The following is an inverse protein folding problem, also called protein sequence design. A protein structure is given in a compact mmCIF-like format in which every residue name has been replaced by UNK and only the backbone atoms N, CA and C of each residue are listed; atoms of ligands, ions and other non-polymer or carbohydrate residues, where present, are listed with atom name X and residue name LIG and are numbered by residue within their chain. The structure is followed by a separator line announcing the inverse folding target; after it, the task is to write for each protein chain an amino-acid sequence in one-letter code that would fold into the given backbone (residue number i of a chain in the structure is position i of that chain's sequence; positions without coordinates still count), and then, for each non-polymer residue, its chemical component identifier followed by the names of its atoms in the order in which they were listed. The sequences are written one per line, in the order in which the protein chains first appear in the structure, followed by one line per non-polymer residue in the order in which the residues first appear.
data_IF_096495342213
#
_entry.id   IF_096495342213
#
_cell.length_a   1.000
_cell.length_b   1.000
_cell.length_c   1.000
_cell.angle_alpha   90.00
_cell.angle_beta   90.00
_cell.angle_gamma   90.00
#
_symmetry.space_group_name_H-M   'P 1'
#
loop_
_entity.id
_entity.type
_entity.pdbx_description
1 polymer ?
#
# COMPACT_ATOMS: atom_id res chain seq x y z
N UNK A 1 -12.33 -19.75 -11.51
CA UNK A 1 -12.69 -19.41 -10.09
C UNK A 1 -14.19 -18.82 -9.77
N UNK A 2 -14.70 -19.34 -8.72
CA UNK A 2 -16.14 -19.11 -8.25
C UNK A 2 -16.41 -17.47 -7.65
N UNK A 3 -17.31 -16.98 -8.09
CA UNK A 3 -17.05 -15.47 -7.56
C UNK A 3 -18.53 -15.69 -7.32
N UNK A 4 -19.32 -15.17 -5.93
CA UNK A 4 -20.14 -14.98 -5.18
C UNK A 4 -20.54 -13.83 -5.28
N UNK A 5 -21.94 -13.05 -5.67
CA UNK A 5 -22.69 -11.93 -5.60
C UNK A 5 -22.71 -11.63 -3.86
N UNK A 6 -22.50 -10.63 -3.40
CA UNK A 6 -22.87 -10.26 -2.62
C UNK A 6 -23.56 -8.67 -2.08
N UNK A 7 -24.67 -8.75 -1.28
CA UNK A 7 -25.45 -7.07 -1.25
C UNK A 7 -25.31 -6.86 0.26
N UNK A 8 -24.27 -5.47 0.40
CA UNK A 8 -23.36 -4.57 1.03
C UNK A 8 -25.03 -4.03 1.87
N UNK A 9 -25.05 -4.20 2.73
CA UNK A 9 -25.86 -3.07 3.38
C UNK A 9 -26.85 -2.82 3.67
N UNK A 10 -27.71 -3.44 2.75
CA UNK A 10 -28.98 -3.06 2.37
C UNK A 10 -29.30 -2.40 0.99
N UNK A 11 -27.96 -1.09 0.57
CA UNK A 11 -27.84 -0.76 -0.62
C UNK A 11 -28.07 -2.10 -1.84
N UNK A 12 -28.63 -1.38 -2.94
CA UNK A 12 -28.84 -2.03 -4.22
C UNK A 12 -27.09 -2.36 -4.66
N UNK A 13 -26.53 -2.33 -4.18
CA UNK A 13 -24.97 -2.11 -4.69
C UNK A 13 -24.43 -3.95 -4.62
N UNK A 14 -23.93 -4.22 -5.55
CA UNK A 14 -23.74 -5.95 -5.56
C UNK A 14 -22.30 -5.47 -5.86
N UNK A 15 -21.52 -6.34 -4.96
CA UNK A 15 -20.12 -6.67 -4.81
C UNK A 15 -19.86 -8.16 -5.80
N UNK A 16 -18.95 -8.00 -6.05
CA UNK A 16 -18.06 -9.88 -6.49
C UNK A 16 -17.02 -10.07 -5.64
N UNK A 17 -17.07 -11.50 -4.94
CA UNK A 17 -15.96 -12.02 -4.23
C UNK A 17 -15.86 -12.92 -4.37
N UNK A 18 -14.42 -13.61 -4.87
CA UNK A 18 -14.33 -15.25 -4.94
C UNK A 18 -14.56 -15.75 -3.44
N UNK A 19 -15.30 -16.34 -4.13
CA UNK A 19 -16.11 -17.76 -3.47
C UNK A 19 -15.58 -18.19 -1.81
N UNK A 20 -14.41 -18.91 -2.75
CA UNK A 20 -13.18 -19.10 -1.51
C UNK A 20 -13.07 -18.55 0.15
N UNK A 21 -13.44 -16.88 -0.47
CA UNK A 21 -13.20 -15.97 0.91
C UNK A 21 -14.18 -15.89 1.89
N UNK A 22 -15.44 -16.57 1.24
CA UNK A 22 -16.73 -16.08 1.87
C UNK A 22 -17.07 -17.59 3.13
N UNK A 23 -17.30 -16.90 4.43
CA UNK A 23 -18.05 -17.99 5.23
C UNK A 23 -19.60 -17.91 5.76
N UNK A 24 -20.13 -18.74 5.95
CA UNK A 24 -21.48 -18.65 5.64
C UNK A 24 -21.87 -18.27 7.03
N UNK A 25 -21.49 -18.17 7.90
CA UNK A 25 -21.30 -17.63 9.30
C UNK A 25 -21.20 -16.67 9.66
N UNK A 26 -22.59 -15.74 9.85
CA UNK A 26 -22.93 -14.65 10.34
C UNK A 26 -21.81 -13.94 11.49
N UNK A 27 -21.30 -13.57 12.00
CA UNK A 27 -20.12 -12.98 12.98
C UNK A 27 -21.21 -12.72 13.64
N UNK A 28 -21.30 -13.86 15.13
CA UNK A 28 -22.63 -13.18 16.37
C UNK A 28 -21.83 -12.02 16.72
N UNK A 29 -23.05 -11.00 16.71
CA UNK A 29 -22.53 -10.08 17.29
C UNK A 29 -22.06 -10.17 19.55
N UNK A 30 -20.38 -10.32 18.83
CA UNK A 30 -20.07 -10.37 20.33
C UNK A 30 -20.61 -9.21 20.82
N UNK A 31 -21.07 -9.29 22.44
CA UNK A 31 -20.99 -7.74 22.90
C UNK A 31 -19.97 -7.15 23.12
N UNK A 32 -19.92 -5.84 22.92
CA UNK A 32 -19.32 -5.26 22.37
C UNK A 32 -17.78 -4.95 23.51
N UNK A 33 -16.67 -5.95 23.14
CA UNK A 33 -15.40 -5.09 23.43
C UNK A 33 -15.24 -4.09 21.83
N UNK A 34 -15.00 -3.11 21.74
CA UNK A 34 -14.81 -2.06 21.04
C UNK A 34 -13.43 -1.87 20.79
N UNK A 35 -12.97 -3.51 20.31
CA UNK A 35 -11.73 -3.38 19.80
C UNK A 35 -11.28 -2.13 19.02
N UNK A 36 -10.85 -0.58 19.77
CA UNK A 36 -9.77 0.22 19.33
C UNK A 36 -8.85 -0.65 18.50
N UNK A 37 -8.85 -0.68 17.19
CA UNK A 37 -7.61 -0.28 16.59
C UNK A 37 -6.76 0.63 17.00
N UNK A 38 -5.84 0.08 17.76
CA UNK A 38 -4.93 1.19 18.65
C UNK A 38 -4.07 1.09 17.45
N UNK A 39 -3.95 1.97 16.87
CA UNK A 39 -2.97 2.78 15.50
C UNK A 39 -1.73 3.15 16.19
N UNK A 40 -1.51 2.27 17.46
CA UNK A 40 -0.04 2.29 18.03
C UNK A 40 0.97 2.49 16.92
N UNK A 41 1.87 3.56 16.90
CA UNK A 41 3.02 3.37 16.12
C UNK A 41 3.87 2.87 16.99
N UNK A 42 3.99 1.52 16.30
CA UNK A 42 4.71 0.43 16.83
C UNK A 42 5.73 0.95 17.40
N UNK A 43 6.70 0.84 18.72
CA UNK A 43 7.62 1.34 19.32
C UNK A 43 9.15 1.11 19.09
N UNK A 44 9.86 1.62 18.43
CA UNK A 44 11.14 1.58 17.37
C UNK A 44 12.16 1.40 18.54
N UNK A 45 13.18 0.57 18.33
CA UNK A 45 14.42 0.46 19.47
C UNK A 45 15.56 1.53 18.35
N UNK A 46 16.69 1.67 19.14
CA UNK A 46 17.54 2.38 18.60
C UNK A 46 18.43 2.03 17.70
N UNK A 47 18.20 0.34 17.60
CA UNK A 47 19.02 -0.65 16.73
C UNK A 47 17.76 -0.46 15.02
N UNK A 48 16.67 0.15 15.23
CA UNK A 48 15.57 0.42 14.55
C UNK A 48 14.57 -0.79 14.44
N UNK A 49 14.74 -1.75 15.32
CA UNK A 49 14.09 -2.98 15.49
C UNK A 49 12.52 -2.10 15.63
N UNK A 50 11.44 -3.02 15.32
CA UNK A 50 9.90 -2.79 15.42
C UNK A 50 9.50 -3.78 16.06
N UNK A 51 8.43 -3.09 17.50
CA UNK A 51 7.95 -3.98 18.29
C UNK A 51 6.24 -4.72 17.67
N UNK A 52 6.92 -6.20 17.11
CA UNK A 52 5.62 -7.00 16.83
C UNK A 52 4.69 -7.31 17.59
N UNK A 53 3.15 -6.45 17.20
CA UNK A 53 2.17 -6.30 17.73
C UNK A 53 1.41 -7.88 18.07
N UNK A 54 0.95 -7.69 19.05
CA UNK A 54 0.53 -9.11 19.84
C UNK A 54 -0.23 -10.09 19.12
N UNK A 55 -1.16 -9.38 18.02
CA UNK A 55 -2.02 -10.57 16.96
C UNK A 55 -1.06 -10.54 16.05
N UNK A 56 0.10 -10.19 15.54
CA UNK A 56 0.88 -10.95 14.61
C UNK A 56 1.69 -11.71 15.27
N UNK A 57 1.98 -12.24 16.58
CA UNK A 57 2.99 -12.76 16.93
C UNK A 57 2.98 -14.20 16.56
N UNK A 58 1.91 -14.77 15.99
CA UNK A 58 1.46 -15.85 15.98
C UNK A 58 2.79 -16.42 14.29
N UNK A 59 2.74 -15.55 13.30
CA UNK A 59 3.40 -15.22 12.08
C UNK A 59 4.82 -14.46 12.36
N UNK A 60 4.84 -13.45 12.90
CA UNK A 60 6.04 -12.78 12.88
C UNK A 60 7.07 -12.92 13.85
N UNK A 61 8.30 -12.93 13.40
CA UNK A 61 8.89 -13.67 15.22
C UNK A 61 10.28 -12.27 14.90
N UNK A 62 10.23 -11.50 13.60
CA UNK A 62 10.64 -10.26 13.92
C UNK A 62 10.72 -9.04 12.70
N UNK A 63 10.33 -8.12 13.36
CA UNK A 63 10.15 -6.74 12.42
C UNK A 63 11.22 -5.62 12.41
N UNK A 64 11.54 -4.96 11.69
CA UNK A 64 12.62 -3.42 11.47
C UNK A 64 12.16 -2.67 10.64
N UNK A 65 13.04 -1.65 10.73
CA UNK A 65 12.29 -0.14 9.73
C UNK A 65 13.86 0.02 8.51
N UNK A 66 12.93 -0.05 7.62
CA UNK A 66 13.59 -0.09 6.69
C UNK A 66 13.55 1.50 6.12
N UNK A 67 14.59 2.31 5.67
CA UNK A 67 15.24 3.63 5.54
C UNK A 67 15.08 3.43 3.89
N UNK A 68 15.73 4.67 3.23
CA UNK A 68 16.17 5.33 1.95
C UNK A 68 17.15 4.54 2.04
N UNK A 69 17.78 4.06 0.93
CA UNK A 69 19.46 4.15 0.63
C UNK A 69 19.67 4.74 -0.41
N UNK A 70 20.73 6.09 -0.54
CA UNK A 70 20.82 6.48 -1.39
C UNK A 70 21.99 5.76 -2.61
N UNK A 71 22.32 4.74 -2.27
CA UNK A 71 22.96 4.23 -3.41
C UNK A 71 21.94 3.25 -4.44
N UNK A 72 20.24 3.37 -4.13
CA UNK A 72 19.76 2.54 -4.63
C UNK A 72 19.35 3.26 -6.28
N UNK A 73 19.51 2.64 -7.27
CA UNK A 73 19.02 3.53 -8.37
C UNK A 73 18.28 4.04 -8.14
N UNK A 74 17.82 5.60 -8.64
CA UNK A 74 17.09 6.65 -8.73
C UNK A 74 16.82 7.09 -7.04
N UNK A 75 16.86 6.54 -6.64
CA UNK A 75 16.75 7.65 -4.74
C UNK A 75 16.97 8.60 -4.89
N UNK A 76 17.80 9.28 -6.00
CA UNK A 76 18.08 10.91 -6.12
C UNK A 76 17.05 11.93 -6.54
N UNK A 77 15.99 10.86 -6.86
CA UNK A 77 14.86 11.53 -7.73
C UNK A 77 13.66 11.83 -6.60
N UNK A 78 13.96 11.43 -5.38
CA UNK A 78 13.15 11.55 -4.29
C UNK A 78 13.42 12.54 -3.83
N UNK A 79 12.00 13.44 -3.13
CA UNK A 79 12.32 14.21 -2.29
C UNK A 79 11.89 14.51 -1.00
N UNK A 80 11.14 13.34 -0.73
CA UNK A 80 10.13 13.03 0.71
C UNK A 80 10.72 11.81 1.24
N UNK A 81 12.13 11.54 1.52
CA UNK A 81 12.44 10.04 1.70
C UNK A 81 12.91 9.76 3.27
N UNK A 82 12.54 10.79 4.27
CA UNK A 82 13.08 10.79 5.76
C UNK A 82 12.51 9.74 6.32
N UNK A 83 11.10 9.21 6.24
CA UNK A 83 10.29 8.53 6.60
C UNK A 83 11.37 6.75 6.58
N UNK A 84 10.33 5.63 7.36
CA UNK A 84 10.90 4.24 7.06
C UNK A 84 9.76 3.25 6.59
N UNK A 85 9.80 2.44 5.89
CA UNK A 85 8.72 1.10 5.75
C UNK A 85 9.42 0.55 6.77
N UNK A 86 7.95 -0.58 7.17
CA UNK A 86 8.31 -1.64 8.16
C UNK A 86 8.31 -2.97 7.38
N UNK A 87 9.17 -3.66 7.77
CA UNK A 87 9.49 -4.99 7.53
C UNK A 87 9.31 -5.88 8.48
N UNK A 88 7.81 -7.13 8.04
CA UNK A 88 7.89 -7.90 9.07
C UNK A 88 8.45 -9.12 8.36
N UNK A 89 8.72 -9.63 8.79
CA UNK A 89 9.38 -11.20 8.92
C UNK A 89 8.84 -12.10 9.68
N UNK A 90 8.31 -12.97 8.76
CA UNK A 90 7.53 -14.87 8.59
C UNK A 90 8.51 -15.28 9.31
N UNK A 91 8.41 -16.18 10.32
CA UNK A 91 8.55 -16.59 11.19
C UNK A 91 8.23 -18.24 11.17
N UNK A 92 7.35 -18.82 10.42
CA UNK A 92 6.47 -20.16 10.42
C UNK A 92 7.23 -20.97 9.88
N UNK A 93 7.27 -22.11 9.91
CA UNK A 93 7.48 -23.25 9.15
C UNK A 93 6.63 -23.52 7.33
N UNK A 94 5.80 -22.74 7.39
CA UNK A 94 5.23 -22.49 5.83
C UNK A 94 5.76 -21.47 5.25
N UNK A 95 6.56 -20.39 5.91
CA UNK A 95 7.30 -19.25 4.83
C UNK A 95 7.53 -19.68 3.84
N UNK A 96 7.39 -18.52 2.79
CA UNK A 96 7.31 -19.00 1.17
C UNK A 96 8.76 -18.01 0.80
N UNK A 97 9.40 -17.13 1.75
CA UNK A 97 10.93 -17.05 1.04
C UNK A 97 10.36 -15.80 -0.04
N UNK A 98 9.22 -15.13 0.14
CA UNK A 98 8.61 -14.32 -0.83
C UNK A 98 8.01 -12.63 0.11
N UNK A 99 8.89 -11.73 -0.39
CA UNK A 99 8.14 -10.46 0.18
C UNK A 99 7.59 -9.75 -0.61
N UNK A 100 6.03 -9.59 -0.45
CA UNK A 100 5.20 -8.51 -0.42
C UNK A 100 4.91 -7.16 0.32
N UNK A 101 5.91 -6.28 -0.85
CA UNK A 101 5.44 -5.06 -0.80
C UNK A 101 4.08 -4.15 -0.47
N UNK A 102 3.00 -3.95 0.70
CA UNK A 102 1.97 -3.08 0.42
C UNK A 102 2.27 -1.88 1.06
N UNK A 103 1.66 -0.96 0.27
CA UNK A 103 2.06 0.41 -0.21
C UNK A 103 0.31 0.89 0.10
N UNK A 104 0.13 1.27 1.51
CA UNK A 104 -1.33 1.78 1.50
C UNK A 104 -1.14 3.37 1.08
N UNK A 105 -1.94 3.76 -0.05
CA UNK A 105 -2.29 5.11 -0.82
C UNK A 105 -2.06 6.08 -0.07
N UNK A 106 -1.16 7.40 -0.39
CA UNK A 106 -1.61 8.75 0.59
C UNK A 106 -0.76 8.73 1.71
N UNK A 107 -0.97 9.60 2.77
CA UNK A 107 -0.38 9.67 3.52
C UNK A 107 1.05 10.20 4.17
N UNK A 108 1.07 11.08 3.33
CA UNK A 108 2.75 11.83 3.61
C UNK A 108 1.69 13.76 3.52
N UNK A 109 2.74 13.87 5.02
CA UNK A 109 2.08 15.22 5.04
C UNK A 109 2.93 16.07 3.97
N UNK A 110 2.75 17.32 3.92
CA UNK A 110 3.71 17.81 2.68
C UNK A 110 3.46 17.29 1.13
N UNK A 111 3.18 16.02 1.14
CA UNK A 111 3.65 15.65 -0.29
C UNK A 111 2.76 16.65 -1.73
N UNK A 112 1.77 16.72 -1.44
CA UNK A 112 0.82 17.86 -2.37
C UNK A 112 1.25 19.28 -2.68
N UNK A 113 2.48 19.63 -2.11
CA UNK A 113 3.20 21.32 -1.92
C UNK A 113 4.75 20.30 -2.67
N UNK A 114 5.32 19.43 -3.01
CA UNK A 114 6.29 19.21 -3.59
C UNK A 114 6.11 18.31 -4.53
N UNK A 115 7.03 18.78 -5.88
CA UNK A 115 7.04 17.77 -7.50
C UNK A 115 8.12 16.94 -7.35
N UNK A 116 7.79 15.71 -7.84
CA UNK A 116 8.62 15.01 -8.12
C UNK A 116 8.61 14.53 -10.03
N UNK A 117 10.17 14.04 -10.52
CA UNK A 117 9.77 13.78 -11.65
C UNK A 117 8.55 12.25 -12.03
N UNK A 118 7.62 12.57 -13.19
CA UNK A 118 6.34 11.25 -12.87
C UNK A 118 7.50 10.12 -13.73
N UNK A 119 8.55 9.78 -14.45
CA UNK A 119 9.14 9.11 -14.61
C UNK A 119 11.07 8.75 -14.63
N UNK A 120 11.70 7.81 -13.86
CA UNK A 120 12.88 7.85 -13.82
C UNK A 120 13.82 8.52 -15.22
N UNK A 121 13.41 8.22 -16.45
CA UNK A 121 13.90 8.99 -17.77
C UNK A 121 13.58 10.11 -17.64
N UNK A 122 12.73 10.69 -16.66
CA UNK A 122 12.20 12.02 -17.21
C UNK A 122 11.52 12.99 -18.17
N UNK A 123 10.99 11.22 -18.46
CA UNK A 123 9.60 11.38 -19.70
C UNK A 123 8.17 12.36 -19.27
N UNK A 124 7.46 12.42 -19.87
CA UNK A 124 6.25 13.01 -19.96
C UNK A 124 5.44 12.13 -19.38
N UNK A 125 3.96 12.05 -18.49
CA UNK A 125 3.37 11.06 -18.28
C UNK A 125 2.21 10.78 -19.21
N UNK A 126 1.90 9.87 -19.28
CA UNK A 126 1.07 9.48 -20.07
C UNK A 126 -0.42 8.97 -20.10
N UNK A 127 -1.00 9.27 -18.61
CA UNK A 127 -2.21 8.78 -18.17
C UNK A 127 -2.65 10.17 -17.47
N UNK A 128 -3.91 10.53 -16.84
CA UNK A 128 -4.03 11.52 -16.24
C UNK A 128 -4.74 10.96 -14.87
N UNK A 129 -4.66 11.89 -14.29
CA UNK A 129 -5.19 11.59 -12.88
C UNK A 129 -5.00 13.36 -12.36
N UNK A 130 -4.58 13.47 -10.91
CA UNK A 130 -4.06 14.53 -10.21
C UNK A 130 -3.42 15.16 -11.05
N UNK A 131 -1.92 14.47 -11.63
CA UNK A 131 -1.29 15.50 -12.83
C UNK A 131 -1.89 14.93 -14.11
N UNK A 132 -2.13 16.05 -14.96
CA UNK A 132 -2.39 15.57 -16.27
C UNK A 132 -1.42 15.00 -16.74
N UNK A 133 -2.06 14.51 -17.86
CA UNK A 133 -1.03 13.68 -18.98
C UNK A 133 0.11 15.20 -19.73
N UNK A 134 1.13 14.40 -20.14
CA UNK A 134 2.10 15.45 -20.71
C UNK A 134 2.63 16.04 -19.69
N UNK A 135 2.61 16.30 -18.70
CA UNK A 135 3.55 16.60 -17.69
C UNK A 135 4.94 15.74 -16.87
N UNK A 136 5.56 16.41 -16.76
CA UNK A 136 6.95 15.82 -16.77
C UNK A 136 7.08 15.94 -14.82
N UNK A 137 6.71 16.61 -13.88
CA UNK A 137 6.58 16.42 -12.53
C UNK A 137 5.27 16.22 -12.32
N UNK A 138 5.14 15.34 -11.36
CA UNK A 138 3.25 15.73 -10.53
C UNK A 138 4.02 15.70 -9.02
N UNK A 139 2.40 15.92 -8.37
CA UNK A 139 2.75 15.93 -6.79
C UNK A 139 3.54 14.98 -6.14
N UNK A 140 4.24 14.97 -5.41
CA UNK A 140 5.22 14.11 -5.03
C UNK A 140 4.39 12.52 -4.54
N UNK A 141 2.96 13.27 -2.94
CA UNK A 141 2.19 12.44 -2.74
C UNK A 141 1.04 13.57 -3.02
N UNK A 142 -0.45 12.81 -3.20
CA UNK A 142 -1.77 13.49 -3.68
C UNK A 142 -2.17 13.24 -2.23
N UNK A 143 -2.90 13.92 -1.68
CA UNK A 143 -3.73 13.50 -0.89
C UNK A 143 -5.26 13.11 -0.56
N UNK A 144 -5.19 12.35 -1.97
CA UNK A 144 -6.53 11.30 -2.11
C UNK A 144 -7.63 12.09 -2.48
N UNK A 145 -8.61 11.23 -2.52
CA UNK A 145 -10.08 11.65 -2.39
C UNK A 145 -11.01 11.85 -1.11
N UNK A 146 -11.59 12.29 -0.58
CA UNK A 146 -12.62 12.30 0.49
C UNK A 146 -13.74 11.21 -0.13
N UNK A 147 -14.21 10.71 0.94
CA UNK A 147 -15.52 9.79 1.02
C UNK A 147 -16.36 10.75 1.62
N UNK A 148 -17.85 10.22 1.27
CA UNK A 148 -19.00 10.75 1.21
C UNK A 148 -19.38 12.08 2.92
N UNK A 149 -19.13 10.49 3.83
CA UNK A 149 -18.91 10.46 5.22
C UNK A 149 -17.66 11.80 5.71
N UNK A 150 -16.99 11.80 5.10
CA UNK A 150 -15.96 12.60 5.63
C UNK A 150 -14.69 11.83 5.54
N UNK A 151 -14.52 10.84 5.16
CA UNK A 151 -13.08 9.75 5.75
C UNK A 151 -12.37 10.20 4.76
N UNK A 152 -11.22 10.42 5.09
CA UNK A 152 -9.87 10.65 4.00
C UNK A 152 -9.55 9.15 3.35
N UNK A 153 -8.89 9.16 2.10
CA UNK A 153 -8.73 7.83 1.18
C UNK A 153 -7.84 7.30 2.10
N UNK A 154 -6.38 8.15 2.39
CA UNK A 154 -5.51 7.75 3.05
C UNK A 154 -5.98 6.82 4.59
N UNK A 155 -7.16 7.32 5.28
CA UNK A 155 -7.58 6.56 6.49
C UNK A 155 -8.04 4.69 5.92
N UNK A 156 -8.34 4.76 4.81
CA UNK A 156 -9.37 3.77 4.48
C UNK A 156 -7.83 2.77 3.78
N UNK A 157 -6.96 2.96 2.75
CA UNK A 157 -6.08 2.71 2.63
C UNK A 157 -5.28 2.37 3.67
N UNK A 158 -4.49 2.47 4.46
CA UNK A 158 -3.79 2.03 5.91
C UNK A 158 -4.98 0.61 6.20
N UNK A 159 -5.42 1.24 6.69
CA UNK A 159 -6.74 -0.12 7.67
C UNK A 159 -6.81 -1.10 6.40
N UNK A 160 -6.72 -1.41 5.28
CA UNK A 160 -7.10 -2.44 4.29
C UNK A 160 -5.13 -2.43 4.08
N UNK A 161 -4.35 -1.87 3.68
CA UNK A 161 -3.26 -2.32 4.17
C UNK A 161 -2.87 -3.46 5.00
N UNK A 162 -3.11 -2.86 6.06
CA UNK A 162 -2.94 -3.92 8.26
C UNK A 162 -4.27 -5.21 7.50
N UNK A 163 -4.99 -5.04 7.15
CA UNK A 163 -6.05 -6.14 7.00
C UNK A 163 -4.88 -7.07 6.15
N UNK A 164 -4.81 -6.46 4.53
CA UNK A 164 -3.80 -7.04 3.87
C UNK A 164 -2.88 -7.68 3.91
N UNK A 165 -1.94 -6.97 4.78
CA UNK A 165 -0.66 -7.64 5.67
C UNK A 165 -1.16 -8.77 6.48
N UNK A 166 -2.05 -8.72 7.63
CA UNK A 166 -2.37 -9.92 8.12
C UNK A 166 -2.64 -11.08 6.99
N UNK A 167 -3.26 -10.62 6.40
CA UNK A 167 -3.63 -11.66 5.74
C UNK A 167 -2.17 -12.37 4.56
N UNK A 168 -1.39 -11.89 4.15
CA UNK A 168 -0.27 -12.23 3.40
C UNK A 168 0.76 -12.99 4.33
N UNK A 169 0.46 -12.36 5.63
CA UNK A 169 1.66 -13.15 6.94
C UNK A 169 1.08 -14.42 7.43
N UNK A 170 -0.16 -14.65 7.63
CA UNK A 170 -1.14 -15.91 7.76
C UNK A 170 -0.61 -16.62 6.55
N UNK A 171 -0.86 -16.41 5.30
CA UNK A 171 -0.30 -17.24 4.31
C UNK A 171 1.27 -17.52 3.78
N UNK A 172 1.90 -17.30 4.93
CA UNK A 172 3.31 -17.61 4.67
C UNK A 172 4.33 -16.26 4.20
N UNK A 173 3.71 -15.40 3.50
CA UNK A 173 4.69 -14.35 3.05
C UNK A 173 5.64 -13.40 4.24
N UNK A 174 6.39 -12.71 3.64
CA UNK A 174 7.19 -11.30 4.15
C UNK A 174 6.31 -10.49 3.77
N UNK A 175 6.19 -9.53 4.31
CA UNK A 175 5.61 -8.54 4.05
C UNK A 175 6.31 -7.12 4.51
N UNK A 176 6.63 -6.25 3.37
CA UNK A 176 7.01 -5.05 3.52
C UNK A 176 5.88 -3.84 3.52
N UNK A 177 5.63 -3.30 4.55
CA UNK A 177 4.49 -2.17 5.10
C UNK A 177 5.10 -0.85 4.68
N UNK A 178 5.22 -0.40 3.33
CA UNK A 178 5.82 0.99 2.98
C UNK A 178 5.11 2.35 3.69
N UNK A 179 3.95 2.26 4.14
CA UNK A 179 2.72 2.43 5.07
C UNK A 179 2.26 2.13 6.08
N UNK A 180 2.20 2.48 7.33
CA UNK A 180 2.17 1.49 8.59
C UNK A 180 1.42 2.83 9.74
N UNK A 181 1.48 3.71 9.36
CA UNK A 181 1.19 4.88 10.32
C UNK A 181 -0.04 5.56 9.58
N UNK A 182 -0.30 6.20 10.19
CA UNK A 182 -1.00 7.92 9.55
C UNK A 182 -0.50 8.60 8.75
N UNK A 183 0.61 9.15 8.90
CA UNK A 183 1.53 9.46 7.64
C UNK A 183 3.34 9.01 8.14
N UNK A 184 4.01 8.96 6.88
CA UNK A 184 5.54 8.48 6.56
C UNK A 184 5.95 9.57 5.47
N UNK A 185 7.09 9.97 5.98
CA UNK A 185 8.14 10.80 4.85
C UNK A 185 8.66 10.29 3.94
N UNK A 186 8.13 9.44 2.84
CA UNK A 186 7.98 8.84 1.77
C UNK A 186 6.88 9.33 0.55
N UNK A 187 7.92 9.55 -0.61
CA UNK A 187 6.85 10.61 -1.83
C UNK A 187 6.76 8.81 -2.26
N UNK A 188 6.31 8.63 -3.65
CA UNK A 188 6.15 8.00 -4.40
C UNK A 188 7.11 7.21 -5.24
N UNK A 189 8.12 8.03 -5.54
CA UNK A 189 9.53 7.90 -5.81
C UNK A 189 10.38 6.68 -4.66
N UNK A 190 10.31 7.43 -3.53
CA UNK A 190 10.81 6.49 -2.21
C UNK A 190 10.05 5.16 -2.30
N UNK A 191 8.71 5.45 -2.74
CA UNK A 191 8.06 4.25 -2.24
C UNK A 191 8.31 2.98 -2.95
N UNK A 192 8.18 3.53 -4.43
CA UNK A 192 8.79 2.57 -5.48
C UNK A 192 10.04 1.80 -5.23
N UNK A 193 11.30 2.52 -5.07
CA UNK A 193 12.93 2.26 -5.13
C UNK A 193 12.84 1.49 -4.12
N UNK A 194 12.47 1.58 -2.56
CA UNK A 194 12.30 0.45 -1.99
C UNK A 194 11.65 -0.52 -2.03
N UNK A 195 10.51 -0.49 -2.64
CA UNK A 195 9.80 -1.90 -3.02
C UNK A 195 10.38 -2.80 -4.18
N UNK A 196 10.94 -1.80 -5.09
CA UNK A 196 12.08 -2.75 -6.05
C UNK A 196 13.03 -2.84 -5.73
N UNK A 197 13.69 -2.35 -4.37
CA UNK A 197 15.07 -2.88 -3.79
C UNK A 197 14.43 -3.78 -2.76
N UNK A 198 13.68 -4.59 -2.00
CA UNK A 198 13.31 -5.12 -0.88
C UNK A 198 12.50 -6.13 -1.05
N UNK A 199 11.59 -5.90 -2.16
CA UNK A 199 9.68 -6.70 -2.11
C UNK A 199 10.08 -7.74 -3.66
N UNK A 200 9.74 -8.74 -3.59
CA UNK A 200 9.56 -9.55 -5.39
C UNK A 200 8.10 -9.13 -5.69
N UNK A 201 7.17 -8.39 -5.29
CA UNK A 201 5.73 -7.44 -5.37
C UNK A 201 5.48 -6.65 -5.01
N UNK A 202 5.12 -5.71 -5.77
CA UNK A 202 4.86 -4.33 -4.81
C UNK A 202 3.14 -3.73 -4.80
N UNK A 203 2.17 -4.34 -4.21
CA UNK A 203 0.91 -3.66 -4.01
C UNK A 203 0.85 -2.29 -4.11
N UNK A 204 -0.03 -1.64 -4.48
CA UNK A 204 -0.27 0.04 -4.22
C UNK A 204 -2.15 -0.50 -4.08
N UNK A 205 -2.30 -0.25 -2.63
CA UNK A 205 -3.86 0.44 -2.18
C UNK A 205 -4.38 1.78 -2.71
N UNK A 206 -5.67 1.70 -3.38
CA UNK A 206 -6.21 2.72 -3.83
C UNK A 206 -7.69 2.78 -3.83
N UNK A 207 -8.10 4.25 -3.42
CA UNK A 207 -9.85 4.07 -3.93
C UNK A 207 -9.85 5.04 -4.71
N UNK A 208 -10.54 5.24 -6.11
CA UNK A 208 -11.13 6.19 -7.12
C UNK A 208 -12.25 6.88 -6.89
N UNK A 209 -12.59 7.95 -7.26
CA UNK A 209 -13.59 8.96 -7.47
C UNK A 209 -14.41 8.84 -8.15
N UNK A 210 -15.48 8.31 -8.45
CA UNK A 210 -16.22 8.20 -10.16
C UNK A 210 -17.63 8.09 -9.61
N UNK A 211 -18.43 9.01 -10.64
CA UNK A 211 -20.04 8.64 -10.62
C UNK A 211 -20.30 7.67 -10.59
N UNK A 212 -19.80 6.45 -11.13
CA UNK A 212 -20.50 5.27 -11.51
C UNK A 212 -19.21 4.14 -10.66
N UNK A 213 -20.28 3.33 -9.87
CA UNK A 213 -19.75 2.46 -9.18
C UNK A 213 -18.94 1.02 -10.37
N UNK A 214 -17.46 1.22 -10.25
CA UNK A 214 -17.00 0.33 -11.08
C UNK A 214 -16.28 -0.75 -10.39
N UNK A 215 -16.64 -1.67 -8.92
CA UNK A 215 -16.40 -2.58 -8.25
C UNK A 215 -14.97 -2.36 -7.97
N UNK A 216 -14.62 -3.31 -7.73
CA UNK A 216 -12.92 -3.52 -7.96
C UNK A 216 -12.24 -3.56 -9.12
N UNK A 217 -11.38 -2.74 -8.73
CA UNK A 217 -10.37 -2.92 -10.51
C UNK A 217 -8.81 -2.73 -10.18
N UNK A 218 -8.00 -3.47 -10.88
CA UNK A 218 -6.68 -3.63 -10.72
C UNK A 218 -6.08 -2.52 -12.13
N UNK A 219 -4.70 -1.82 -11.80
CA UNK A 219 -4.52 -1.37 -12.90
C UNK A 219 -3.30 -2.03 -13.03
N UNK A 220 -2.61 -2.47 -14.47
CA UNK A 220 -1.24 -2.70 -14.69
C UNK A 220 -0.65 -2.25 -15.57
N UNK A 221 0.66 -2.14 -15.92
CA UNK A 221 2.04 -1.67 -16.51
C UNK A 221 1.03 -1.28 -17.55
N UNK A 222 1.25 0.25 -17.65
CA UNK A 222 0.58 1.22 -19.17
C UNK A 222 1.44 0.78 -20.29
N UNK A 223 0.24 0.10 -21.89
CA UNK A 223 1.08 -0.88 -22.70
C UNK A 223 1.40 0.49 -23.60
N UNK A 224 3.08 0.97 -22.92
CA UNK A 224 3.75 2.12 -23.81
C UNK A 224 5.26 1.61 -23.81
N UNK A 225 6.03 1.33 -24.84
CA UNK A 225 6.95 0.68 -25.00
C UNK A 225 8.24 1.59 -23.79
N UNK A 226 7.87 2.88 -23.62
CA UNK A 226 8.82 3.72 -22.77
C UNK A 226 8.55 3.12 -21.59
N UNK A 227 7.74 2.91 -21.00
CA UNK A 227 7.48 2.28 -19.50
C UNK A 227 7.98 0.65 -19.69
N UNK A 228 8.13 0.04 -20.74
CA UNK A 228 7.90 -1.10 -20.51
C UNK A 228 9.75 -1.32 -20.77
N UNK A 229 10.53 -0.04 -21.57
CA UNK A 229 11.71 -0.29 -21.67
C UNK A 229 12.97 -0.15 -20.21
N UNK A 230 11.82 0.69 -19.24
CA UNK A 230 12.82 1.22 -18.03
C UNK A 230 12.80 -0.25 -17.16
N UNK A 231 13.84 -0.47 -17.45
CA UNK A 231 14.91 -1.97 -16.68
C UNK A 231 15.62 -1.30 -15.09
N UNK A 232 15.12 -2.29 -14.22
CA UNK A 232 14.46 -3.54 -13.92
C UNK A 232 13.08 -2.88 -13.16
N UNK A 233 12.09 -2.07 -13.08
CA UNK A 233 11.24 -1.61 -12.90
C UNK A 233 9.93 -2.65 -11.79
N UNK A 234 10.40 -2.82 -11.18
CA UNK A 234 9.10 -3.84 -10.56
C UNK A 234 7.52 -3.25 -10.11
N UNK A 235 7.72 -2.29 -10.60
CA UNK A 235 6.31 -1.70 -9.91
C UNK A 235 6.72 -0.11 -10.71
N UNK A 236 5.18 0.66 -10.78
CA UNK A 236 4.57 1.74 -11.30
C UNK A 236 5.16 2.78 -10.45
N UNK A 237 5.19 4.17 -11.05
CA UNK A 237 5.71 5.66 -10.53
C UNK A 237 4.77 6.20 -10.21
N UNK A 238 3.27 5.31 -10.43
CA UNK A 238 1.99 6.31 -10.57
C UNK A 238 1.40 6.42 -9.25
#
# INVERSE_FOLDING_TARGET
GEWSEIQVGGSKTTVYVASRYLTASKPQAGNGSTSTAAGGTAAVSADGTVSVPDSLKAYVDKAWQVGMNSGWKYADFSAINSGHAVYYHNGTANRKNKVIAVNAGHGTSGGASVKTYCHPDKTAKVTSGTTSAGATKAVAVSGGMTFADGTAESTVTLRMAQIFRDKLLAAGYDVLMIRDGKDVQLDNVARTVMANNTADCHIALHWDSTKKDKGAFYMSVPNNAAYRAMEPVKSHWE
#
